data_IF_133512626347
#
_entry.id   IF_133512626347
#
_cell.length_a   1.000
_cell.length_b   1.000
_cell.length_c   1.000
_cell.angle_alpha   90.00
_cell.angle_beta   90.00
_cell.angle_gamma   90.00
#
_symmetry.space_group_name_H-M   'P 1'
#
loop_
_entity.id
_entity.type
_entity.pdbx_description
1 polymer ?
#
# COMPACT_ATOMS: atom_id res chain seq x y z
N UNK A 1 -16.21 4.31 -1.76
CA UNK A 1 -15.82 3.21 -2.27
C UNK A 1 -14.33 3.17 -1.57
N UNK A 2 -13.51 1.80 -2.03
CA UNK A 2 -11.96 1.51 -1.88
C UNK A 2 -11.75 1.60 -3.23
N UNK A 3 -10.20 1.90 -3.65
CA UNK A 3 -9.35 1.77 -4.65
C UNK A 3 -8.22 1.15 -4.62
N UNK A 4 -7.67 0.03 -4.56
CA UNK A 4 -6.26 -0.62 -4.83
C UNK A 4 -5.83 -0.34 -6.21
N UNK A 5 -4.32 0.04 -6.26
CA UNK A 5 -3.72 -0.43 -7.62
C UNK A 5 -2.07 -0.62 -6.94
N UNK A 6 -1.60 -1.18 -8.49
CA UNK A 6 -0.14 -1.60 -8.29
C UNK A 6 0.58 -0.32 -8.16
N UNK A 7 1.55 -0.05 -7.67
CA UNK A 7 2.63 0.92 -7.89
C UNK A 7 3.92 0.42 -7.87
N UNK A 8 4.45 -0.54 -8.53
CA UNK A 8 5.78 -1.22 -8.58
C UNK A 8 6.52 -1.29 -7.51
N UNK A 9 7.88 -1.69 -7.90
CA UNK A 9 9.02 -1.81 -7.00
C UNK A 9 9.34 -0.39 -6.36
N UNK A 10 9.94 0.27 -5.47
CA UNK A 10 10.06 1.31 -4.20
C UNK A 10 12.09 1.12 -5.05
N UNK A 11 12.54 0.02 -5.25
CA UNK A 11 14.16 -0.56 -5.31
C UNK A 11 14.64 0.09 -6.36
N UNK A 12 14.01 -0.34 -7.46
CA UNK A 12 14.95 0.19 -8.62
C UNK A 12 14.15 1.63 -9.05
N UNK A 13 15.59 1.88 -9.48
CA UNK A 13 14.75 4.21 -10.00
C UNK A 13 13.79 4.48 -10.75
N UNK A 14 14.01 3.69 -11.76
CA UNK A 14 12.67 3.14 -12.99
C UNK A 14 11.52 3.12 -12.57
N UNK A 15 11.04 1.96 -11.66
CA UNK A 15 10.00 1.49 -10.86
C UNK A 15 9.45 2.77 -9.97
N UNK A 16 10.45 2.86 -9.14
CA UNK A 16 10.26 4.51 -8.73
C UNK A 16 9.42 5.57 -8.25
N UNK A 17 10.12 5.73 -9.75
CA UNK A 17 10.07 7.29 -10.79
C UNK A 17 8.39 6.77 -10.93
N UNK A 18 7.69 5.70 -11.50
CA UNK A 18 6.38 5.37 -11.75
C UNK A 18 5.70 5.34 -10.70
N UNK A 19 5.74 4.88 -9.75
CA UNK A 19 5.53 4.86 -8.08
C UNK A 19 4.98 6.28 -8.08
N UNK A 20 6.06 6.99 -7.82
CA UNK A 20 5.81 8.45 -7.36
C UNK A 20 4.25 9.21 -8.01
N UNK A 21 4.79 9.52 -9.00
CA UNK A 21 3.61 9.37 -10.40
C UNK A 21 2.51 8.92 -10.20
N UNK A 22 2.04 7.62 -9.74
CA UNK A 22 0.62 6.83 -9.54
C UNK A 22 0.71 7.09 -8.46
N UNK A 23 1.03 7.24 -7.35
CA UNK A 23 1.24 8.64 -6.04
C UNK A 23 0.33 9.90 -6.06
N UNK A 24 0.95 11.05 -6.57
CA UNK A 24 0.58 12.00 -7.36
C UNK A 24 -0.80 12.48 -7.81
N UNK A 25 -1.12 11.14 -8.78
CA UNK A 25 -2.31 11.62 -9.15
C UNK A 25 -3.74 11.34 -8.09
N UNK A 26 -2.80 10.09 -7.21
CA UNK A 26 -4.09 9.92 -6.34
C UNK A 26 -4.72 10.44 -5.62
N UNK A 27 -3.61 11.09 -5.05
CA UNK A 27 -4.05 12.05 -3.44
C UNK A 27 -4.68 13.45 -4.29
N UNK A 28 -5.20 13.63 -5.52
CA UNK A 28 -5.94 14.66 -5.90
C UNK A 28 -7.27 14.71 -5.72
N UNK A 29 -7.47 13.21 -5.54
CA UNK A 29 -8.94 12.91 -5.82
C UNK A 29 -9.60 12.17 -4.69
N UNK A 30 -8.71 11.45 -3.66
CA UNK A 30 -9.02 10.83 -2.80
C UNK A 30 -8.99 11.32 -0.90
N UNK A 31 -9.31 11.78 -0.36
CA UNK A 31 -8.39 12.27 1.08
C UNK A 31 -7.80 11.03 2.35
N UNK A 32 -7.89 9.66 1.84
CA UNK A 32 -6.97 8.72 2.38
C UNK A 32 -6.28 8.39 1.39
N UNK A 33 -5.05 8.29 1.76
CA UNK A 33 -4.48 7.10 0.38
C UNK A 33 -3.18 6.97 1.44
N UNK A 34 -2.72 5.58 1.34
CA UNK A 34 -1.90 4.60 1.91
C UNK A 34 -1.00 4.12 0.83
N UNK A 35 0.66 3.75 1.21
CA UNK A 35 0.57 2.89 0.32
C UNK A 35 0.93 1.57 1.22
N UNK A 36 0.93 0.04 0.83
CA UNK A 36 1.39 -1.10 1.73
C UNK A 36 2.75 -2.16 0.63
N UNK A 37 3.08 -2.74 1.14
CA UNK A 37 4.27 -3.22 0.99
C UNK A 37 3.84 -4.97 0.89
N UNK A 38 4.13 -5.75 0.13
CA UNK A 38 3.60 -7.18 -0.42
C UNK A 38 5.20 -7.81 -0.32
N UNK A 39 5.49 -9.10 0.06
CA UNK A 39 6.77 -9.70 -0.44
C UNK A 39 6.33 -11.09 -1.17
N UNK A 40 6.53 -10.19 -2.32
CA UNK A 40 6.14 -11.32 -3.69
C UNK A 40 7.61 -12.10 -4.44
N UNK A 41 8.29 -12.83 -3.98
CA UNK A 41 9.94 -13.22 -4.65
C UNK A 41 9.63 -13.45 -6.29
N UNK A 42 9.15 -13.75 -6.82
CA UNK A 42 8.98 -14.07 -8.65
C UNK A 42 8.88 -12.17 -9.25
N UNK A 43 8.51 -11.11 -8.01
CA UNK A 43 8.77 -9.60 -8.63
C UNK A 43 9.59 -9.34 -8.61
N UNK A 44 10.29 -8.37 -9.02
CA UNK A 44 11.61 -7.22 -9.13
C UNK A 44 12.06 -6.92 -7.65
N UNK A 45 12.82 -7.45 -7.20
CA UNK A 45 13.39 -6.72 -6.08
C UNK A 45 12.45 -7.90 -4.37
N UNK A 46 11.79 -8.50 -4.90
CA UNK A 46 11.06 -9.13 -4.17
C UNK A 46 9.93 -8.34 -3.31
N UNK A 47 10.10 -6.99 -3.20
CA UNK A 47 9.26 -6.76 -2.76
C UNK A 47 8.63 -5.46 -3.53
N UNK A 48 7.15 -5.51 -3.56
CA UNK A 48 6.03 -4.81 -4.37
C UNK A 48 4.97 -3.97 -3.43
N UNK A 49 4.99 -2.77 -4.26
CA UNK A 49 4.25 -1.71 -3.25
C UNK A 49 2.90 -2.08 -4.02
N UNK A 50 1.73 -1.51 -3.29
CA UNK A 50 -0.01 -1.37 -3.30
C UNK A 50 -0.08 -0.13 -3.00
N UNK A 51 -0.92 1.06 -3.84
CA UNK A 51 -1.93 2.15 -3.22
C UNK A 51 -3.40 1.36 -2.73
N UNK A 52 -3.56 1.84 -1.60
CA UNK A 52 -5.40 1.95 -1.64
C UNK A 52 -5.73 3.84 -1.13
N UNK A 53 -6.88 3.62 -1.96
CA UNK A 53 -7.12 4.72 -1.89
C UNK A 53 -8.56 4.78 -1.30
N UNK A 54 -9.15 5.84 -0.26
CA UNK A 54 -10.65 5.64 -0.18
C UNK A 54 -11.03 7.14 -0.07
N UNK A 55 -12.19 7.57 0.33
CA UNK A 55 -12.84 9.09 0.40
C UNK A 55 -13.33 8.73 2.08
N UNK A 56 -13.30 7.37 2.13
CA UNK A 56 -14.06 6.92 3.56
C UNK A 56 -13.44 6.16 4.89
N UNK A 57 -13.06 5.20 4.57
CA UNK A 57 -12.14 3.94 5.04
C UNK A 57 -10.70 4.04 4.93
N UNK A 58 -10.28 4.33 6.17
CA UNK A 58 -8.67 4.23 6.56
C UNK A 58 -8.61 2.58 6.84
N UNK A 59 -7.56 1.80 6.20
CA UNK A 59 -7.13 0.91 6.17
C UNK A 59 -6.74 0.14 7.19
N UNK A 60 -6.35 0.16 8.42
CA UNK A 60 -5.71 0.08 9.45
C UNK A 60 -7.16 0.35 10.79
N UNK A 61 -7.63 1.79 10.79
CA UNK A 61 -8.18 2.34 11.69
C UNK A 61 -9.63 1.56 11.38
N UNK A 62 -10.09 1.33 10.54
CA UNK A 62 -10.85 0.63 10.08
C UNK A 62 -11.53 -0.92 9.69
N UNK A 63 -10.11 -1.31 9.78
CA UNK A 63 -9.98 -3.16 9.64
C UNK A 63 -11.23 -3.24 11.09
N UNK A 64 -11.99 -4.62 10.30
CA UNK A 64 -12.89 -5.20 11.15
C UNK A 64 -12.13 -6.68 11.63
N UNK A 65 -11.03 -6.62 12.07
CA UNK A 65 -10.05 -8.23 12.46
C UNK A 65 -11.57 -8.65 12.78
N UNK A 66 -12.31 -8.63 13.66
CA UNK A 66 -13.11 -10.06 14.64
C UNK A 66 -13.89 -10.58 13.43
N UNK A 67 -14.35 -9.69 12.57
CA UNK A 67 -15.79 -9.95 11.79
C UNK A 67 -14.59 -10.67 10.43
N UNK A 68 -13.41 -10.79 9.89
CA UNK A 68 -12.79 -11.30 9.05
C UNK A 68 -12.37 -12.57 9.64
N UNK A 69 -12.01 -12.90 10.81
CA UNK A 69 -11.34 -13.78 11.53
C UNK A 69 -12.84 -14.86 12.16
N UNK A 70 -13.67 -14.57 11.96
CA UNK A 70 -15.21 -15.09 12.14
C UNK A 70 -15.66 -15.80 10.84
N UNK A 71 -14.79 -15.41 10.06
CA UNK A 71 -14.89 -16.15 8.52
C UNK A 71 -14.15 -17.33 8.43
N UNK A 72 -13.06 -18.04 9.05
CA UNK A 72 -13.05 -19.51 9.43
C UNK A 72 -11.76 -19.27 8.39
N UNK A 73 -11.57 -18.46 7.52
CA UNK A 73 -10.89 -19.04 5.64
C UNK A 73 -10.01 -19.12 6.29
N UNK A 74 -9.38 -20.12 5.50
CA UNK A 74 -7.53 -21.06 5.48
C UNK A 74 -6.75 -19.91 4.67
N UNK A 75 -6.15 -19.18 5.16
CA UNK A 75 -5.24 -18.54 4.01
C UNK A 75 -3.68 -18.99 3.86
N UNK A 76 -2.88 -18.77 3.07
CA UNK A 76 -1.45 -18.83 2.86
C UNK A 76 -0.65 -17.61 3.34
N UNK A 77 -1.16 -16.15 3.25
CA UNK A 77 -0.29 -15.31 3.28
C UNK A 77 -0.98 -14.13 3.95
N UNK A 78 -2.09 -14.15 3.68
CA UNK A 78 -2.53 -12.65 3.91
C UNK A 78 -3.60 -13.41 5.67
N UNK A 79 -3.12 -12.67 6.55
CA UNK A 79 -3.60 -12.44 8.45
C UNK A 79 -4.11 -11.20 8.69
N UNK A 80 -4.63 -10.98 9.78
CA UNK A 80 -4.81 -9.38 10.15
C UNK A 80 -3.29 -8.67 10.78
N UNK A 81 -2.43 -9.70 10.82
CA UNK A 81 -1.42 -8.80 11.26
C UNK A 81 -0.42 -8.29 10.15
N UNK A 82 -0.31 -9.49 8.85
CA UNK A 82 0.39 -8.75 7.79
C UNK A 82 -0.65 -8.04 7.48
N UNK A 83 -1.53 -7.88 7.66
CA UNK A 83 -2.42 -6.92 6.91
C UNK A 83 -1.73 -5.41 7.73
N UNK A 84 -2.22 -5.47 8.83
CA UNK A 84 -1.56 -3.63 9.89
C UNK A 84 -0.36 -3.90 8.98
N UNK A 85 0.91 -4.86 9.41
CA UNK A 85 2.60 -4.73 8.91
C UNK A 85 2.47 -4.83 7.49
N UNK A 86 2.13 -4.72 6.86
CA UNK A 86 1.89 -4.15 5.13
C UNK A 86 1.92 -2.65 4.92
N UNK A 87 1.16 -1.71 5.95
CA UNK A 87 1.11 -0.58 5.57
C UNK A 87 2.72 0.35 6.61
N UNK A 88 3.17 -0.66 7.18
CA UNK A 88 4.20 -0.16 7.70
C UNK A 88 5.66 -0.31 7.06
N UNK A 89 5.97 0.99 6.50
CA UNK A 89 7.02 1.61 5.17
C UNK A 89 8.03 1.81 5.70
N UNK A 90 9.02 1.40 5.11
CA UNK A 90 10.84 1.79 5.59
C UNK A 90 10.98 3.07 4.91
N UNK A 91 11.78 3.64 5.77
CA UNK A 91 12.48 5.45 5.51
C UNK A 91 12.35 5.81 4.41
N UNK A 92 13.16 4.88 3.50
CA UNK A 92 13.34 5.37 1.89
C UNK A 92 12.22 5.38 1.18
N UNK A 93 11.22 4.67 1.09
CA UNK A 93 9.82 4.60 0.70
C UNK A 93 9.37 5.42 1.55
N UNK A 94 9.40 5.97 2.42
CA UNK A 94 8.68 6.71 2.99
C UNK A 94 9.55 8.33 2.65
N UNK A 95 10.36 8.77 2.10
CA UNK A 95 11.46 9.77 1.67
C UNK A 95 10.70 10.15 0.12
N UNK A 96 10.50 8.98 -0.88
CA UNK A 96 9.82 8.50 -2.03
C UNK A 96 8.38 9.49 -1.99
N UNK A 97 7.68 9.11 -1.33
CA UNK A 97 6.58 10.12 -0.98
C UNK A 97 6.32 11.50 -0.46
N UNK A 98 7.28 11.91 0.02
CA UNK A 98 7.39 13.42 0.02
C UNK A 98 7.96 14.24 -0.42
N UNK A 99 8.56 13.57 -1.29
CA UNK A 99 9.26 14.81 -2.99
C UNK A 99 8.26 15.17 -3.39
N UNK A 100 7.09 14.17 -3.96
CA UNK A 100 5.95 14.54 -4.15
C UNK A 100 4.96 15.50 -4.28
N UNK A 101 4.86 15.89 -2.73
CA UNK A 101 3.78 17.40 -1.73
C UNK A 101 4.65 18.65 -2.33
N UNK A 102 5.86 18.69 -3.43
CA UNK A 102 6.62 20.10 -4.20
C UNK A 102 6.15 20.84 -4.67
N UNK A 103 5.33 20.74 -5.19
CA UNK A 103 5.00 21.41 -6.71
C UNK A 103 3.49 22.23 -6.47
#
# INVERSE_FOLDING_TARGET
GILVNQHESPYYKVYADSLQKAHEKIVGFFSITRLYNAHIPTYPSGNWLFGFASKKYDPIKDLKEADWEALGLETHYYNTDIHKGSFALPNYVKKLLTISKTT
#
